data_IF_054662945177
#
_entry.id   IF_054662945177
#
_cell.length_a   1.000
_cell.length_b   1.000
_cell.length_c   1.000
_cell.angle_alpha   90.00
_cell.angle_beta   90.00
_cell.angle_gamma   90.00
#
_symmetry.space_group_name_H-M   'P 1'
#
loop_
_entity.id
_entity.type
_entity.pdbx_description
1 polymer ?
#
# COMPACT_ATOMS: atom_id res chain seq x y z
N UNK A 1 14.53 11.21 27.66
CA UNK A 1 14.03 11.55 25.60
C UNK A 1 14.96 10.29 25.02
N UNK A 2 16.65 9.85 25.11
CA UNK A 2 16.95 8.61 24.58
C UNK A 2 16.10 7.62 24.91
N UNK A 3 15.55 7.04 25.42
CA UNK A 3 14.75 5.84 25.20
C UNK A 3 12.77 6.00 24.69
N UNK A 4 12.38 7.31 24.56
CA UNK A 4 11.65 7.21 23.49
C UNK A 4 11.84 6.72 21.85
N UNK A 5 13.38 7.45 21.79
CA UNK A 5 13.87 7.49 20.28
C UNK A 5 14.38 5.99 20.27
N UNK A 6 14.69 5.46 21.12
CA UNK A 6 15.62 4.11 20.63
C UNK A 6 14.19 2.87 20.73
N UNK A 7 12.95 3.16 21.04
CA UNK A 7 11.84 2.65 21.03
C UNK A 7 11.44 2.54 19.71
N UNK A 8 11.14 3.86 19.18
CA UNK A 8 10.73 3.97 18.00
C UNK A 8 11.75 3.39 16.83
N UNK A 9 13.11 3.42 16.87
CA UNK A 9 14.12 2.97 16.40
C UNK A 9 13.55 1.68 15.83
N UNK A 10 13.52 0.97 17.25
CA UNK A 10 13.33 -0.95 17.40
C UNK A 10 12.36 -0.94 16.44
N UNK A 11 11.14 -0.08 16.78
CA UNK A 11 9.68 -0.49 15.65
C UNK A 11 10.11 -0.16 14.31
N UNK A 12 10.18 0.90 14.12
CA UNK A 12 10.88 0.95 12.84
C UNK A 12 12.17 -0.14 12.05
N UNK A 13 12.96 -0.71 12.85
CA UNK A 13 13.76 -1.74 12.25
C UNK A 13 13.25 -2.86 12.06
N UNK A 14 12.14 -3.93 12.74
CA UNK A 14 10.63 -4.79 12.81
C UNK A 14 10.21 -4.37 11.61
N UNK A 15 9.39 -2.78 11.58
CA UNK A 15 8.56 -2.91 10.68
C UNK A 15 9.34 -3.36 8.86
N UNK A 16 10.68 -2.16 9.22
CA UNK A 16 11.81 -2.53 7.78
C UNK A 16 11.93 -4.00 7.68
N UNK A 17 12.17 -4.56 8.47
CA UNK A 17 11.93 -5.97 8.58
C UNK A 17 11.23 -6.75 7.85
N UNK A 18 10.11 -7.00 8.41
CA UNK A 18 8.90 -7.54 8.26
C UNK A 18 8.93 -7.05 6.79
N UNK A 19 8.44 -6.11 5.86
CA UNK A 19 8.45 -5.56 4.82
C UNK A 19 9.26 -6.08 4.13
N UNK A 20 10.80 -6.15 4.41
CA UNK A 20 11.35 -6.47 3.13
C UNK A 20 11.40 -8.12 3.33
N UNK A 21 11.35 -8.75 4.23
CA UNK A 21 11.02 -10.11 4.24
C UNK A 21 9.60 -10.69 3.69
N UNK A 22 8.75 -10.02 4.16
CA UNK A 22 7.08 -9.98 3.62
C UNK A 22 6.97 -9.91 2.45
N UNK A 23 7.77 -9.12 1.86
CA UNK A 23 7.53 -8.80 0.61
C UNK A 23 8.63 -9.71 -0.44
N UNK A 24 9.47 -9.94 0.12
CA UNK A 24 10.65 -10.86 -0.50
C UNK A 24 10.25 -12.17 -0.52
N UNK A 25 9.85 -12.86 0.78
CA UNK A 25 9.02 -14.45 0.01
C UNK A 25 8.12 -14.14 -0.76
N UNK A 26 7.14 -13.34 -0.62
CA UNK A 26 5.72 -13.40 -1.60
C UNK A 26 6.35 -13.19 -2.78
N UNK A 27 7.03 -12.63 -3.28
CA UNK A 27 8.27 -12.04 -4.71
C UNK A 27 8.80 -14.16 -5.13
N UNK A 28 9.09 -14.33 -3.99
CA UNK A 28 9.88 -16.04 -4.08
C UNK A 28 8.82 -16.82 -4.05
N UNK A 29 7.78 -16.94 -3.66
CA UNK A 29 6.45 -17.60 -3.56
C UNK A 29 5.47 -17.82 -5.01
N UNK A 30 5.40 -16.06 -5.63
CA UNK A 30 4.61 -16.09 -6.58
C UNK A 30 5.70 -16.46 -8.11
N UNK A 31 7.24 -16.34 -7.93
CA UNK A 31 7.90 -16.86 -8.75
C UNK A 31 8.08 -18.15 -8.87
N UNK A 32 8.05 -18.73 -7.91
CA UNK A 32 8.26 -20.31 -7.54
C UNK A 32 7.08 -21.36 -8.65
N UNK A 33 5.76 -20.94 -8.29
CA UNK A 33 4.21 -21.12 -9.18
C UNK A 33 4.29 -20.77 -10.10
N UNK A 34 5.42 -19.55 -10.84
CA UNK A 34 4.86 -19.48 -12.35
C UNK A 34 6.22 -19.93 -12.82
N UNK A 35 7.26 -20.26 -12.34
CA UNK A 35 8.40 -21.15 -13.17
C UNK A 35 7.88 -22.33 -13.95
N UNK A 36 7.14 -23.08 -13.45
CA UNK A 36 6.22 -24.35 -14.25
C UNK A 36 5.84 -23.67 -15.16
N UNK A 37 5.07 -22.39 -15.63
CA UNK A 37 4.31 -21.82 -16.34
C UNK A 37 5.18 -21.61 -17.89
N UNK A 38 5.89 -20.59 -16.85
CA UNK A 38 6.89 -19.29 -18.12
C UNK A 38 8.02 -19.37 -17.74
N UNK A 39 8.45 -20.19 -17.50
CA UNK A 39 10.35 -20.61 -16.80
C UNK A 39 10.63 -19.82 -16.01
N UNK A 40 12.01 -20.09 -15.95
CA UNK A 40 12.62 -19.60 -14.58
C UNK A 40 12.64 -17.91 -14.97
N UNK A 41 13.36 -17.51 -15.99
CA UNK A 41 13.24 -16.00 -16.62
C UNK A 41 12.10 -15.23 -16.93
N UNK A 42 11.16 -15.85 -17.17
CA UNK A 42 10.27 -14.43 -17.40
C UNK A 42 9.42 -14.83 -16.04
N UNK A 43 9.46 -15.99 -15.16
CA UNK A 43 8.56 -15.93 -13.71
C UNK A 43 9.66 -14.68 -13.00
N UNK A 44 10.71 -14.41 -13.23
CA UNK A 44 11.64 -13.41 -12.34
C UNK A 44 10.76 -12.01 -13.41
N UNK A 45 10.98 -11.57 -14.09
CA UNK A 45 10.20 -10.78 -15.35
C UNK A 45 8.96 -10.23 -14.88
N UNK A 46 8.23 -11.37 -14.87
CA UNK A 46 6.55 -10.82 -14.28
C UNK A 46 6.51 -10.46 -13.01
N UNK A 47 7.31 -11.34 -11.80
CA UNK A 47 7.02 -10.77 -10.61
C UNK A 47 7.53 -9.24 -10.47
N UNK A 48 9.16 -9.11 -10.70
CA UNK A 48 10.03 -8.32 -11.13
C UNK A 48 9.16 -6.53 -11.99
N UNK A 49 7.75 -7.23 -12.67
CA UNK A 49 7.26 -5.86 -13.24
C UNK A 49 6.15 -5.62 -12.12
N UNK A 50 5.28 -6.72 -11.48
CA UNK A 50 4.39 -6.53 -10.51
C UNK A 50 4.66 -5.79 -9.49
N UNK A 51 6.35 -6.09 -8.61
CA UNK A 51 6.86 -5.39 -7.60
C UNK A 51 6.95 -3.92 -8.25
N UNK A 52 7.58 -3.39 -9.26
CA UNK A 52 8.13 -2.45 -9.65
C UNK A 52 7.12 -1.11 -10.54
N UNK A 53 6.60 -1.79 -11.28
CA UNK A 53 5.76 -1.33 -12.05
C UNK A 53 5.16 -0.04 -11.16
N UNK A 54 3.78 -0.47 -10.21
CA UNK A 54 3.67 0.94 -9.43
C UNK A 54 4.11 1.37 -8.89
N UNK A 55 5.40 1.29 -7.88
CA UNK A 55 6.13 2.51 -7.63
C UNK A 55 6.91 3.08 -8.32
N UNK A 56 7.00 2.86 -9.63
CA UNK A 56 7.56 3.62 -11.19
C UNK A 56 6.71 3.95 -11.63
N UNK A 57 5.11 4.03 -11.72
CA UNK A 57 4.09 4.65 -12.34
C UNK A 57 4.31 5.47 -11.52
N UNK A 58 3.81 5.37 -9.82
CA UNK A 58 3.64 6.83 -9.00
C UNK A 58 4.26 7.32 -9.03
N UNK A 59 6.00 7.32 -8.88
CA UNK A 59 7.00 8.12 -9.29
C UNK A 59 7.51 8.82 -10.56
N UNK A 60 6.78 8.20 -11.50
CA UNK A 60 6.50 8.89 -13.11
C UNK A 60 5.74 10.22 -12.68
N UNK A 61 4.09 9.84 -12.34
CA UNK A 61 3.67 10.44 -11.96
C UNK A 61 3.42 11.84 -11.28
N UNK A 62 4.18 11.67 -9.77
CA UNK A 62 4.87 12.55 -9.00
C UNK A 62 5.22 13.62 -9.84
N UNK A 63 6.73 12.69 -10.64
CA UNK A 63 7.53 13.98 -11.36
C UNK A 63 6.70 15.31 -12.21
N UNK A 64 5.81 14.46 -12.65
CA UNK A 64 4.96 15.00 -14.06
C UNK A 64 3.70 16.05 -13.04
N UNK A 65 3.44 15.83 -11.95
CA UNK A 65 2.48 16.44 -11.43
C UNK A 65 2.75 17.60 -11.25
N UNK A 66 2.63 18.86 -11.70
CA UNK A 66 2.79 20.45 -11.49
C UNK A 66 2.12 20.21 -9.79
N UNK A 67 2.92 21.02 -8.99
CA UNK A 67 2.68 21.20 -7.45
C UNK A 67 1.12 22.03 -7.21
N UNK A 68 0.25 21.47 -7.16
CA UNK A 68 -1.46 22.43 -6.82
C UNK A 68 -0.92 23.69 -6.00
N UNK A 69 -1.74 25.04 -6.78
CA UNK A 69 -0.97 25.43 -5.82
C UNK A 69 -1.68 25.84 -4.19
N UNK A 70 -0.85 26.10 -3.08
CA UNK A 70 -1.67 25.86 -1.92
C UNK A 70 -2.79 26.69 -1.73
N UNK A 71 -3.44 26.32 -1.09
CA UNK A 71 -4.72 26.54 -0.45
C UNK A 71 -4.58 27.99 0.29
N UNK A 72 -4.67 29.10 0.06
CA UNK A 72 -5.15 29.94 1.13
C UNK A 72 -5.34 29.86 1.95
N UNK A 73 -4.76 30.66 3.56
CA UNK A 73 -5.73 30.26 4.91
C UNK A 73 -6.54 31.08 4.83
N UNK A 74 -8.01 30.01 5.09
CA UNK A 74 -9.13 30.73 5.36
C UNK A 74 -9.56 30.06 6.69
N UNK A 75 -10.22 30.96 7.59
CA UNK A 75 -10.18 30.69 8.71
C UNK A 75 -11.96 29.57 9.62
N UNK A 76 -11.73 29.20 9.82
CA UNK A 76 -13.03 27.67 10.34
C UNK A 76 -12.36 26.24 10.54
N UNK A 77 -12.50 25.81 11.68
CA UNK A 77 -12.28 24.46 12.36
C UNK A 77 -13.37 23.55 11.51
N UNK A 78 -14.58 23.91 11.51
CA UNK A 78 -15.06 22.83 10.82
C UNK A 78 -14.88 22.22 9.27
N UNK A 79 -14.02 23.54 8.84
CA UNK A 79 -13.51 23.17 7.33
C UNK A 79 -12.10 22.44 7.40
N UNK A 80 -11.13 23.01 8.48
CA UNK A 80 -10.35 21.87 8.43
C UNK A 80 -10.24 20.49 8.49
N UNK A 81 -11.59 20.16 9.45
CA UNK A 81 -11.62 18.39 9.66
C UNK A 81 -12.02 18.20 8.18
N UNK A 82 -12.75 19.07 7.17
CA UNK A 82 -13.23 18.78 5.83
C UNK A 82 -12.01 18.38 4.92
N UNK A 83 -10.98 19.51 5.23
CA UNK A 83 -9.98 19.96 4.56
C UNK A 83 -8.78 18.55 4.86
N UNK A 84 -8.73 18.25 5.99
CA UNK A 84 -7.88 17.32 6.32
C UNK A 84 -8.65 15.68 5.69
N UNK A 85 -10.11 15.30 6.07
CA UNK A 85 -10.63 14.76 5.62
C UNK A 85 -10.37 14.05 4.12
N UNK A 86 -10.74 15.52 3.00
CA UNK A 86 -10.21 15.69 1.82
C UNK A 86 -9.01 15.35 1.30
N UNK A 87 -8.09 15.53 1.98
CA UNK A 87 -6.22 15.85 2.15
C UNK A 87 -6.12 14.33 2.12
N UNK A 88 -6.98 13.27 3.16
CA UNK A 88 -6.44 11.88 3.39
C UNK A 88 -7.10 11.31 2.56
N UNK A 89 -8.75 11.55 1.87
CA UNK A 89 -9.00 11.34 0.86
C UNK A 89 -8.12 11.18 -0.50
N UNK A 90 -7.35 12.54 -0.80
CA UNK A 90 -6.77 12.50 -2.03
C UNK A 90 -5.13 11.54 -1.77
N UNK A 91 -4.76 11.92 -0.56
CA UNK A 91 -3.50 11.28 -0.40
C UNK A 91 -3.23 10.01 -0.32
N UNK A 92 -4.66 9.07 0.50
CA UNK A 92 -3.91 7.84 0.97
C UNK A 92 -5.26 7.08 0.21
N UNK A 93 -5.30 6.98 -1.44
CA UNK A 93 -6.15 6.17 -1.97
C UNK A 93 -5.67 4.92 -1.99
N UNK A 94 -4.25 4.22 -1.67
CA UNK A 94 -4.22 2.80 -1.22
C UNK A 94 -4.73 2.34 -0.16
N UNK A 95 -5.04 3.30 1.01
CA UNK A 95 -6.00 2.83 2.47
C UNK A 95 -6.89 2.18 1.65
N UNK A 96 -7.82 3.24 1.09
CA UNK A 96 -9.60 3.08 0.87
C UNK A 96 -9.40 1.73 -0.35
N UNK A 97 -8.21 1.61 -1.15
CA UNK A 97 -8.18 0.64 -1.65
C UNK A 97 -7.99 -1.13 -1.28
N UNK A 98 -7.45 -0.71 -0.50
CA UNK A 98 -6.63 -1.98 0.65
C UNK A 98 -7.61 -2.38 1.61
N UNK A 99 -8.47 -0.76 2.23
CA UNK A 99 -9.50 -1.11 3.22
C UNK A 99 -11.25 -2.20 2.63
N UNK A 100 -11.00 -1.48 0.91
CA UNK A 100 -12.51 -2.17 0.41
C UNK A 100 -11.98 -3.37 -0.30
N UNK A 101 -10.46 -3.79 -0.22
CA UNK A 101 -10.53 -5.34 -0.67
C UNK A 101 -10.24 -6.31 0.54
N UNK A 102 -9.96 -5.39 1.80
CA UNK A 102 -10.29 -6.18 3.07
C UNK A 102 -11.60 -6.47 3.22
N UNK A 103 -12.59 -4.86 3.05
CA UNK A 103 -13.88 -5.28 3.45
C UNK A 103 -14.38 -6.25 2.65
N UNK A 104 -14.37 -6.49 1.10
CA UNK A 104 -14.78 -7.38 0.12
C UNK A 104 -14.21 -8.89 0.22
N UNK A 105 -13.11 -9.31 1.13
CA UNK A 105 -12.89 -10.19 1.52
C UNK A 105 -13.53 -10.98 2.64
N UNK A 106 -13.75 -10.05 3.51
CA UNK A 106 -14.66 -10.13 5.09
C UNK A 106 -16.34 -10.46 4.37
N UNK A 107 -16.75 -9.38 3.39
CA UNK A 107 -18.18 -10.17 2.76
C UNK A 107 -17.98 -11.39 2.16
N UNK A 108 -17.08 -11.36 1.34
CA UNK A 108 -17.14 -12.92 0.57
C UNK A 108 -16.86 -13.64 1.82
N UNK A 109 -16.26 -13.75 2.43
CA UNK A 109 -16.40 -15.21 3.85
C UNK A 109 -16.91 -14.97 4.25
N UNK A 110 -17.89 -14.28 4.95
CA UNK A 110 -19.34 -13.96 5.53
C UNK A 110 -20.62 -14.87 4.77
N UNK A 111 -20.82 -14.29 3.54
CA UNK A 111 -21.42 -14.76 2.39
C UNK A 111 -21.43 -16.33 2.37
N UNK A 112 -20.16 -17.05 2.13
CA UNK A 112 -19.91 -18.37 2.02
C UNK A 112 -19.94 -19.00 2.98
N UNK A 113 -20.50 -18.05 4.33
CA UNK A 113 -20.69 -18.92 5.67
C UNK A 113 -22.39 -18.91 5.60
N UNK A 114 -22.96 -18.36 4.74
CA UNK A 114 -24.60 -17.65 4.77
C UNK A 114 -25.23 -18.93 3.98
N UNK A 115 -24.37 -19.36 2.79
CA UNK A 115 -24.88 -20.14 1.77
C UNK A 115 -24.86 -21.76 1.85
N UNK A 116 -24.29 -21.95 3.27
CA UNK A 116 -24.07 -23.26 3.30
C UNK A 116 -24.91 -23.79 4.60
N UNK A 117 -26.13 -23.16 4.96
CA UNK A 117 -27.50 -22.95 5.77
C UNK A 117 -28.64 -23.41 4.30
#
# INVERSE_FOLDING_TARGET
>A
MFARLTAKAIFAACALGLTFFGVGFLGLALSSVLVQALGVAASYAVVGAIFVAPPLIWALAAIIRKPAPKPAPAPGSAQVARALLAAVAKETPWIAIVGAGLAGVAEMLLSRRKTRK
#
